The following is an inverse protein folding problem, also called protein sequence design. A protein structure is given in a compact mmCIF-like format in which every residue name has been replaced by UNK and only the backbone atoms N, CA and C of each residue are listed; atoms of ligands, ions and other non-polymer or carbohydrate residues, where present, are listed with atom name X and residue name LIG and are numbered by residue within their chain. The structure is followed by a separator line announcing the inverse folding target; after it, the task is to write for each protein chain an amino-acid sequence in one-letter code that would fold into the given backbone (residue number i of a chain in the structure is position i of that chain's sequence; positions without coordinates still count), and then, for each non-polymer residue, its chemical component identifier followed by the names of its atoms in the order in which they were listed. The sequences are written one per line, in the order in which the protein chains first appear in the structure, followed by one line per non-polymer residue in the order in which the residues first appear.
data_IF_473709716613
#
_entry.id   IF_473709716613
#
_cell.length_a   1.000
_cell.length_b   1.000
_cell.length_c   1.000
_cell.angle_alpha   90.00
_cell.angle_beta   90.00
_cell.angle_gamma   90.00
#
_symmetry.space_group_name_H-M   'P 1'
#
loop_
_entity.id
_entity.type
_entity.pdbx_description
1 polymer ?
#
# COMPACT_ATOMS: atom_id res chain seq x y z
N UNK A 1 -17.83 -9.79 15.41
CA UNK A 1 -16.97 -10.43 14.66
C UNK A 1 -16.80 -11.97 15.51
N UNK A 2 -16.67 -12.77 15.00
CA UNK A 2 -16.85 -14.47 15.71
C UNK A 2 -15.66 -14.96 16.08
N UNK A 3 -14.33 -13.99 15.77
CA UNK A 3 -13.26 -14.75 16.28
C UNK A 3 -12.72 -13.48 17.11
N UNK A 4 -11.56 -14.45 18.38
CA UNK A 4 -10.88 -13.08 19.09
C UNK A 4 -9.82 -13.11 18.04
N UNK A 5 -9.13 -12.12 18.88
CA UNK A 5 -8.14 -11.24 18.11
C UNK A 5 -6.68 -12.01 17.89
N UNK A 6 -6.57 -12.74 19.07
CA UNK A 6 -5.16 -13.70 18.53
C UNK A 6 -5.63 -15.09 18.24
N UNK A 7 -6.64 -15.31 17.24
CA UNK A 7 -7.04 -16.37 16.85
C UNK A 7 -7.22 -15.56 15.18
N UNK A 8 -7.44 -14.77 14.69
CA UNK A 8 -7.17 -14.50 13.28
C UNK A 8 -5.84 -14.21 12.46
N UNK A 9 -5.94 -14.62 11.77
CA UNK A 9 -4.65 -14.80 10.70
C UNK A 9 -4.30 -13.40 10.29
N UNK A 10 -3.06 -13.30 10.55
CA UNK A 10 -2.20 -12.11 10.12
C UNK A 10 -2.81 -11.92 8.20
N UNK A 11 -3.52 -10.60 7.64
CA UNK A 11 -3.80 -10.71 6.14
C UNK A 11 -3.26 -9.25 6.17
N UNK A 12 -2.20 -9.92 4.81
CA UNK A 12 -1.52 -8.59 4.07
C UNK A 12 -1.78 -8.20 2.93
N UNK A 13 -1.62 -6.84 3.18
CA UNK A 13 -2.49 -5.96 1.41
C UNK A 13 -1.13 -5.00 1.42
N UNK A 14 -1.28 -5.07 0.06
CA UNK A 14 -0.15 -4.10 -0.65
C UNK A 14 -0.53 -3.43 -1.25
N UNK A 15 -0.37 -2.19 -1.75
CA UNK A 15 -1.34 -0.87 -2.73
C UNK A 15 -0.28 0.05 -2.90
N UNK A 16 -0.14 -0.41 -4.15
CA UNK A 16 0.60 0.33 -4.98
C UNK A 16 -0.11 1.73 -5.26
N UNK A 17 0.43 2.39 -6.04
CA UNK A 17 -0.06 3.91 -6.56
C UNK A 17 -1.42 4.12 -5.70
N UNK A 18 -1.02 4.34 -4.01
CA UNK A 18 -2.13 4.45 -2.68
C UNK A 18 -2.62 5.87 -3.41
N UNK A 19 -2.50 7.17 -3.89
CA UNK A 19 -3.21 8.35 -4.23
C UNK A 19 -4.32 8.29 -5.11
N UNK A 20 -4.44 6.67 -5.73
CA UNK A 20 -5.82 6.21 -6.84
C UNK A 20 -6.60 5.67 -5.96
N UNK A 21 -6.53 5.15 -4.52
CA UNK A 21 -7.49 4.58 -3.87
C UNK A 21 -7.81 5.63 -2.30
N UNK A 22 -6.95 6.94 -1.91
CA UNK A 22 -6.87 7.44 -0.91
C UNK A 22 -8.27 8.03 -1.36
N UNK A 23 -9.20 7.58 -0.46
CA UNK A 23 -10.64 7.63 0.00
C UNK A 23 -10.92 8.18 1.32
N UNK A 24 -11.81 8.28 2.27
CA UNK A 24 -12.24 8.64 3.24
C UNK A 24 -12.06 7.60 3.69
N UNK A 25 -12.66 6.58 3.44
CA UNK A 25 -12.78 5.06 3.97
C UNK A 25 -11.53 4.52 4.12
N UNK A 26 -10.25 4.85 3.54
CA UNK A 26 -8.97 4.30 3.83
C UNK A 26 -8.28 4.54 5.13
N UNK A 27 -8.92 5.89 5.28
CA UNK A 27 -8.22 6.76 6.67
C UNK A 27 -8.98 5.90 7.67
N UNK A 28 -10.19 5.43 7.82
CA UNK A 28 -10.85 4.63 8.73
C UNK A 28 -10.32 3.08 8.33
N UNK A 29 -9.82 2.43 7.63
CA UNK A 29 -9.31 1.17 7.28
C UNK A 29 -7.82 1.28 8.00
N UNK A 30 -7.09 2.32 7.86
CA UNK A 30 -5.65 2.45 8.33
C UNK A 30 -5.83 2.76 10.25
N UNK A 31 -7.11 3.51 10.60
CA UNK A 31 -7.31 3.65 11.91
C UNK A 31 -7.61 2.33 12.82
N UNK A 32 -8.07 1.20 12.37
CA UNK A 32 -8.76 0.08 12.41
C UNK A 32 -7.97 -1.04 12.07
N UNK A 33 -7.18 -1.07 11.50
CA UNK A 33 -6.55 -2.22 10.46
C UNK A 33 -6.09 -3.18 11.93
N UNK A 34 -5.28 -2.55 13.01
CA UNK A 34 -4.69 -2.98 14.04
C UNK A 34 -5.74 -4.60 14.62
N UNK A 35 -7.36 -3.83 14.70
CA UNK A 35 -8.53 -5.06 15.19
C UNK A 35 -8.53 -6.26 14.83
N UNK A 36 -8.04 -5.43 12.92
CA UNK A 36 -8.41 -6.85 12.29
C UNK A 36 -7.39 -8.20 11.73
N UNK A 37 -5.92 -7.45 12.72
CA UNK A 37 -4.68 -8.09 12.07
C UNK A 37 -4.20 -7.85 10.33
N UNK A 38 -4.55 -6.54 10.14
CA UNK A 38 -4.57 -6.45 8.41
C UNK A 38 -3.07 -5.74 8.74
N UNK A 39 -2.12 -6.18 8.18
CA UNK A 39 -1.17 -5.36 7.46
C UNK A 39 -1.24 -4.93 6.68
N UNK A 40 -0.76 -3.43 6.72
CA UNK A 40 -1.24 -2.76 5.77
C UNK A 40 0.23 -2.03 4.90
N UNK A 41 0.58 -2.64 4.09
CA UNK A 41 1.63 -1.50 3.31
C UNK A 41 0.99 -0.64 2.05
N UNK A 42 1.23 1.01 2.26
CA UNK A 42 1.30 1.34 0.81
C UNK A 42 2.39 2.30 0.66
N UNK A 43 2.29 2.50 -1.13
CA UNK A 43 3.54 3.26 -2.19
C UNK A 43 3.01 4.18 -2.68
N UNK A 44 3.68 5.05 -2.90
CA UNK A 44 2.97 6.76 -3.66
C UNK A 44 4.37 7.09 -4.23
N UNK A 45 4.08 8.52 -5.15
CA UNK A 45 5.21 8.84 -5.74
C UNK A 45 5.55 10.13 -5.45
N UNK A 46 4.40 10.87 -4.99
CA UNK A 46 4.15 11.87 -4.82
C UNK A 46 3.35 12.44 -3.39
N UNK A 47 3.95 12.89 -2.42
CA UNK A 47 2.39 13.05 -1.13
C UNK A 47 1.94 13.86 -1.79
N UNK A 48 2.15 15.23 -2.40
CA UNK A 48 1.30 16.07 -2.45
C UNK A 48 -0.10 15.56 -3.41
N UNK A 49 0.00 14.40 -4.25
CA UNK A 49 -1.44 13.87 -4.52
C UNK A 49 -2.49 13.89 -3.41
N UNK A 50 -1.91 13.49 -2.25
CA UNK A 50 -3.02 13.24 -1.68
C UNK A 50 -3.47 14.18 -0.66
N UNK A 51 -4.93 14.05 -0.70
CA UNK A 51 -5.93 15.03 -0.26
C UNK A 51 -5.55 14.90 1.38
N UNK A 52 -5.56 16.40 1.89
CA UNK A 52 -4.95 16.64 3.06
C UNK A 52 -5.40 15.82 4.35
N UNK A 53 -6.38 15.63 4.41
CA UNK A 53 -7.20 14.42 5.71
C UNK A 53 -6.93 13.32 5.34
N UNK A 54 -6.29 12.76 4.36
CA UNK A 54 -5.93 11.27 4.00
C UNK A 54 -4.11 11.04 4.37
N UNK A 55 -3.31 12.53 4.19
CA UNK A 55 -2.20 12.68 4.31
C UNK A 55 -2.32 12.79 6.05
N UNK A 56 -3.08 13.19 6.52
CA UNK A 56 -2.85 13.58 7.69
C UNK A 56 -3.11 12.40 8.88
N UNK A 57 -4.09 11.27 7.96
CA UNK A 57 -4.63 10.07 8.98
C UNK A 57 -3.55 8.73 8.46
N UNK A 58 -2.66 8.96 7.13
CA UNK A 58 -1.87 8.18 6.90
C UNK A 58 -0.49 8.37 7.65
N UNK A 59 0.17 9.23 7.97
CA UNK A 59 1.42 9.67 8.77
C UNK A 59 0.84 9.57 10.23
N UNK A 60 -0.47 9.70 10.53
CA UNK A 60 -0.76 9.47 12.13
C UNK A 60 -0.71 8.31 12.43
N UNK A 61 -1.06 7.28 11.54
CA UNK A 61 -1.22 5.55 11.59
C UNK A 61 -0.30 4.83 11.24
N UNK A 62 0.81 5.41 10.38
CA UNK A 62 1.69 4.50 9.91
C UNK A 62 3.25 4.39 11.13
N UNK A 63 3.22 3.05 11.34
CA UNK A 63 4.23 2.84 11.97
C UNK A 63 5.67 2.95 11.66
N UNK A 64 5.82 2.50 10.56
CA UNK A 64 7.21 2.26 9.68
C UNK A 64 6.97 3.17 8.36
N UNK A 65 7.90 3.91 8.45
CA UNK A 65 8.54 5.02 6.99
C UNK A 65 9.70 4.33 6.34
N UNK A 66 9.23 4.38 4.68
CA UNK A 66 10.32 3.80 4.00
C UNK A 66 10.16 5.45 3.18
N UNK A 67 11.48 5.98 3.01
CA UNK A 67 11.67 6.85 1.87
C UNK A 67 12.80 6.57 1.05
N UNK A 68 12.68 6.36 -0.15
CA UNK A 68 13.57 6.61 -1.66
C UNK A 68 13.85 7.95 -1.68
N UNK A 69 14.47 8.20 -2.65
CA UNK A 69 14.78 9.58 -3.54
C UNK A 69 13.22 10.56 -3.31
N UNK A 70 13.27 11.27 -3.09
CA UNK A 70 12.25 12.24 -3.11
C UNK A 70 12.41 14.06 -3.79
N UNK A 71 11.27 14.23 -4.24
CA UNK A 71 11.91 15.92 -4.19
C UNK A 71 11.13 16.88 -3.32
N UNK A 72 12.20 18.32 -3.28
CA UNK A 72 12.06 19.13 -2.73
C UNK A 72 10.61 19.13 -2.16
N UNK A 73 10.42 19.28 -2.19
CA UNK A 73 8.49 19.68 -1.51
C UNK A 73 8.27 18.32 -0.46
N UNK A 74 8.54 16.95 -0.78
CA UNK A 74 8.22 15.73 -0.18
C UNK A 74 9.13 15.62 1.08
N UNK A 75 10.61 16.46 0.48
CA UNK A 75 11.57 16.25 1.49
C UNK A 75 11.40 16.92 2.52
N UNK A 76 10.75 18.49 2.47
CA UNK A 76 10.22 19.24 3.35
C UNK A 76 9.02 18.29 4.64
N UNK A 77 8.22 18.47 3.87
CA UNK A 77 6.94 17.14 4.80
C UNK A 77 7.76 15.86 5.30
N UNK A 78 8.42 14.88 4.94
CA UNK A 78 9.21 14.20 5.33
C UNK A 78 10.37 14.45 6.62
N UNK A 79 10.94 15.69 6.44
CA UNK A 79 12.18 15.91 7.34
C UNK A 79 11.72 15.54 9.01
N UNK A 80 10.40 15.72 9.16
CA UNK A 80 9.87 15.91 10.33
C UNK A 80 10.04 14.55 11.19
N UNK A 81 10.09 13.84 10.40
CA UNK A 81 10.23 12.02 10.28
C UNK A 81 11.49 11.14 10.36
N UNK A 82 12.60 12.35 9.89
CA UNK A 82 13.69 11.52 9.19
C UNK A 82 14.87 12.39 10.67
N UNK A 83 14.58 13.75 11.00
CA UNK A 83 14.93 14.66 11.95
C UNK A 83 15.90 13.66 13.61
N UNK A 84 16.39 14.17 14.44
CA UNK A 84 17.86 15.00 13.75
C UNK A 84 18.56 13.60 12.84
N UNK A 85 18.72 12.86 12.88
CA UNK A 85 19.66 11.76 11.65
C UNK A 85 19.80 12.18 10.18
N UNK A 86 18.63 12.45 9.93
CA UNK A 86 18.68 13.34 8.01
C UNK A 86 18.07 14.32 7.60
N UNK A 87 18.86 14.91 6.72
CA UNK A 87 18.47 16.40 6.67
C UNK A 87 17.34 16.05 5.37
N UNK A 88 16.66 17.21 4.71
CA UNK A 88 16.09 17.56 3.25
C UNK A 88 17.00 17.19 2.32
N UNK A 89 18.46 17.73 2.27
CA UNK A 89 19.76 17.42 1.26
C UNK A 89 19.99 16.22 1.50
N UNK A 90 19.46 14.68 2.56
CA UNK A 90 20.02 13.62 2.36
C UNK A 90 18.76 13.01 1.50
N UNK A 91 17.61 13.31 2.12
CA UNK A 91 16.43 12.96 1.09
C UNK A 91 16.34 12.97 -0.20
N UNK A 92 16.63 14.27 -0.82
CA UNK A 92 16.65 14.85 -1.84
C UNK A 92 17.98 14.03 -2.86
N UNK A 93 19.41 13.76 -2.13
CA UNK A 93 20.45 13.12 -2.61
C UNK A 93 20.70 11.55 -2.40
N UNK A 94 19.32 11.22 -1.39
CA UNK A 94 19.78 9.43 -1.21
C UNK A 94 20.57 8.71 -2.72
N UNK A 95 21.52 7.81 -2.59
CA UNK A 95 22.11 6.87 -3.57
C UNK A 95 20.91 6.73 -4.10
N UNK A 96 21.08 5.85 -5.89
CA UNK A 96 19.89 4.82 -6.25
C UNK A 96 20.42 3.43 -5.37
N UNK A 97 19.14 3.01 -5.32
CA UNK A 97 19.22 1.42 -4.47
C UNK A 97 19.95 1.92 -3.11
N UNK A 98 19.05 2.85 -2.73
CA UNK A 98 19.28 2.88 -0.79
C UNK A 98 18.02 3.18 -0.57
N UNK A 99 17.27 3.41 0.54
CA UNK A 99 16.52 4.03 1.01
C UNK A 99 16.84 4.34 2.64
N UNK A 100 15.79 5.42 3.12
CA UNK A 100 15.66 5.42 4.90
C UNK A 100 14.77 5.36 5.32
N UNK A 101 14.91 4.63 6.19
CA UNK A 101 13.66 3.81 6.88
C UNK A 101 13.58 4.34 8.66
N UNK A 102 12.42 4.72 9.04
CA UNK A 102 11.92 4.86 10.25
C UNK A 102 11.25 3.88 10.79
N UNK A 103 12.05 2.92 11.33
CA UNK A 103 10.74 1.24 11.42
C UNK A 103 10.38 1.82 12.97
N UNK A 104 9.15 0.75 13.02
CA UNK A 104 8.48 0.22 14.90
C UNK A 104 9.10 -0.57 15.09
N UNK A 105 9.70 -0.69 16.15
CA UNK A 105 10.17 -2.51 16.41
C UNK A 105 9.41 -2.30 18.20
N UNK A 106 8.73 -3.46 18.07
CA UNK A 106 8.42 -3.76 19.40
C UNK A 106 7.41 -2.66 20.28
N UNK A 107 6.89 -1.61 19.33
CA UNK A 107 5.80 -1.05 19.32
C UNK A 107 6.96 0.59 19.97
N UNK A 108 7.89 0.24 19.37
CA UNK A 108 9.01 1.64 19.75
C UNK A 108 9.08 2.30 18.55
N UNK A 109 9.14 3.54 18.43
CA UNK A 109 9.79 4.23 17.44
C UNK A 109 11.74 3.96 17.55
N UNK A 110 12.26 3.96 16.31
CA UNK A 110 13.79 3.60 16.40
C UNK A 110 14.16 5.05 15.78
N UNK A 111 15.40 5.05 15.74
CA UNK A 111 16.14 6.37 14.97
C UNK A 111 16.22 5.56 13.69
N UNK A 112 15.98 6.60 12.46
CA UNK A 112 16.11 6.31 11.25
C UNK A 112 17.22 5.62 10.95
N UNK A 113 17.64 4.88 9.68
CA UNK A 113 18.91 4.79 9.26
C UNK A 113 18.44 4.21 7.28
N UNK A 114 19.90 4.08 7.14
CA UNK A 114 19.96 3.93 5.25
C UNK A 114 20.20 2.45 5.68
N UNK A 115 19.01 1.82 4.05
CA UNK A 115 19.66 0.58 3.82
C UNK A 115 20.06 0.67 1.82
N UNK A 116 20.78 -0.01 1.96
CA UNK A 116 21.08 -0.51 0.69
C UNK A 116 19.88 -1.84 0.42
N UNK A 117 19.63 -1.64 -1.09
CA UNK A 117 18.69 -2.41 -2.04
C UNK A 117 19.56 -2.87 -2.37
N UNK A 118 19.03 -3.96 -3.11
CA UNK A 118 19.87 -4.95 -4.09
C UNK A 118 19.04 -4.99 -5.57
N UNK A 119 19.59 -4.73 -6.40
CA UNK A 119 18.75 -5.00 -7.69
C UNK A 119 17.61 -6.15 -7.86
N UNK A 120 16.67 -6.10 -8.42
CA UNK A 120 16.02 -7.60 -8.34
C UNK A 120 16.69 -8.40 -9.41
N UNK A 121 16.76 -9.75 -8.87
CA UNK A 121 17.23 -11.01 -9.40
C UNK A 121 16.28 -10.99 -11.29
N UNK A 122 17.40 -11.36 -11.83
CA UNK A 122 16.52 -10.90 -13.30
C UNK A 122 15.55 -12.41 -12.98
N UNK A 123 14.16 -12.05 -13.06
CA UNK A 123 13.35 -12.81 -13.46
C UNK A 123 13.65 -14.26 -14.06
N UNK A 124 13.06 -15.46 -13.25
CA UNK A 124 12.76 -16.54 -14.39
C UNK A 124 11.76 -16.58 -15.49
N UNK A 125 12.22 -15.85 -16.59
CA UNK A 125 10.99 -15.76 -17.87
C UNK A 125 10.24 -17.29 -17.88
N UNK A 126 11.14 -18.72 -18.03
CA UNK A 126 10.58 -19.78 -18.24
C UNK A 126 9.54 -20.06 -17.69
N UNK A 127 9.75 -20.15 -15.77
CA UNK A 127 9.39 -20.47 -14.82
C UNK A 127 8.02 -19.21 -14.99
N UNK A 128 8.09 -18.06 -14.97
CA UNK A 128 7.25 -17.20 -15.22
C UNK A 128 5.94 -17.70 -15.71
N UNK A 129 6.62 -18.08 -17.29
CA UNK A 129 5.53 -18.40 -18.33
C UNK A 129 5.16 -19.63 -17.99
N UNK A 130 5.70 -20.65 -17.60
CA UNK A 130 4.54 -22.02 -16.67
C UNK A 130 4.15 -21.36 -15.55
N UNK A 131 4.02 -21.07 -14.70
CA UNK A 131 3.16 -20.52 -13.81
C UNK A 131 2.32 -20.24 -14.43
N UNK A 132 1.40 -18.85 -15.46
CA UNK A 132 1.38 -18.28 -16.51
C UNK A 132 0.40 -19.36 -16.96
N UNK A 133 0.77 -20.16 -17.33
CA UNK A 133 0.39 -21.32 -18.43
C UNK A 133 -0.61 -22.63 -17.37
N UNK A 134 -0.03 -22.89 -16.15
CA UNK A 134 -0.83 -23.81 -15.24
C UNK A 134 -2.07 -22.96 -14.69
N UNK A 135 -1.89 -21.87 -14.33
CA UNK A 135 -2.98 -20.75 -14.02
C UNK A 135 -4.31 -20.85 -14.75
N UNK A 136 -3.51 -20.64 -15.95
CA UNK A 136 -4.63 -20.14 -17.21
C UNK A 136 -5.19 -21.86 -18.02
N UNK A 137 -4.55 -22.51 -17.28
CA UNK A 137 -5.24 -24.10 -18.17
C UNK A 137 -6.29 -24.20 -16.56
N UNK A 138 -5.91 -24.05 -15.21
CA UNK A 138 -6.72 -24.55 -14.50
C UNK A 138 -7.52 -23.78 -13.83
N UNK A 139 -7.40 -22.33 -13.93
CA UNK A 139 -8.08 -21.89 -13.51
C UNK A 139 -8.94 -20.54 -14.49
N UNK A 140 -8.64 -20.61 -15.83
CA UNK A 140 -8.64 -19.48 -16.72
C UNK A 140 -10.06 -19.87 -16.98
N UNK A 141 -10.98 -19.14 -17.30
CA UNK A 141 -12.51 -18.68 -17.86
C UNK A 141 -12.12 -18.41 -19.21
N UNK A 142 -13.48 -18.80 -19.79
CA UNK A 142 -13.65 -18.29 -21.35
C UNK A 142 -14.01 -16.22 -21.51
N UNK A 143 -13.05 -15.28 -21.90
CA UNK A 143 -12.66 -13.98 -21.32
C UNK A 143 -15.07 -13.40 -21.49
N UNK A 144 -15.02 -14.05 -22.74
CA UNK A 144 -16.76 -12.99 -23.18
C UNK A 144 -17.50 -13.77 -21.91
N UNK A 145 -17.10 -14.74 -21.08
CA UNK A 145 -18.55 -15.50 -20.23
C UNK A 145 -18.41 -14.37 -18.80
N UNK A 146 -16.15 -14.32 -18.41
CA UNK A 146 -16.48 -13.36 -17.38
C UNK A 146 -16.84 -12.02 -17.79
N UNK A 147 -16.83 -11.73 -18.79
CA UNK A 147 -17.16 -10.28 -19.15
C UNK A 147 -19.03 -9.83 -19.15
N UNK A 148 -19.60 -11.08 -19.84
CA UNK A 148 -21.06 -11.43 -19.20
C UNK A 148 -21.53 -11.29 -17.79
N UNK A 149 -20.59 -12.05 -16.82
CA UNK A 149 -20.75 -12.17 -15.50
C UNK A 149 -20.68 -10.72 -14.96
N UNK A 150 -18.99 -10.08 -15.24
CA UNK A 150 -19.05 -8.93 -14.39
C UNK A 150 -20.52 -8.05 -14.81
N UNK A 151 -20.40 -7.93 -16.25
CA UNK A 151 -21.75 -6.66 -16.62
C UNK A 151 -23.16 -7.43 -15.92
N UNK A 152 -23.26 -8.61 -15.61
CA UNK A 152 -25.06 -8.42 -14.84
C UNK A 152 -24.31 -8.76 -13.48
N UNK A 153 -23.17 -8.99 -12.81
CA UNK A 153 -23.11 -8.31 -11.36
C UNK A 153 -23.05 -7.01 -11.51
N UNK A 154 -22.63 -5.71 -12.13
CA UNK A 154 -22.60 -4.61 -12.21
C UNK A 154 -23.95 -3.90 -12.65
N UNK A 155 -24.84 -4.75 -13.47
CA UNK A 155 -26.39 -3.97 -13.99
C UNK A 155 -26.99 -4.58 -12.41
N UNK A 156 -26.61 -5.66 -11.89
CA UNK A 156 -27.42 -6.33 -10.78
C UNK A 156 -27.21 -5.01 -9.65
N UNK A 157 -26.09 -4.72 -9.67
CA UNK A 157 -25.71 -3.82 -8.37
C UNK A 157 -26.47 -1.91 -8.46
N UNK A 158 -26.50 -1.67 -10.16
CA UNK A 158 -27.26 -0.72 -9.74
C UNK A 158 -28.84 -0.66 -10.10
N UNK A 159 -29.11 -1.70 -10.12
CA UNK A 159 -30.41 -2.33 -9.71
C UNK A 159 -30.89 -2.00 -8.36
N UNK A 160 -29.98 -2.42 -7.72
CA UNK A 160 -30.37 -2.33 -5.70
C UNK A 160 -29.83 -1.01 -5.78
N UNK A 161 -29.16 -0.36 -5.96
CA UNK A 161 -28.65 0.88 -6.10
C UNK A 161 -29.88 1.93 -6.32
N UNK A 162 -30.88 1.58 -7.29
CA UNK A 162 -31.97 2.60 -7.44
C UNK A 162 -33.18 2.21 -6.81
N UNK A 163 -33.47 1.12 -6.28
CA UNK A 163 -34.42 0.33 -5.25
C UNK A 163 -34.03 1.27 -4.08
N UNK A 164 -33.25 1.59 -3.72
CA UNK A 164 -32.74 1.78 -2.06
C UNK A 164 -32.88 3.32 -2.03
N UNK A 165 -32.77 4.24 -3.56
CA UNK A 165 -32.92 5.71 -3.86
C UNK A 165 -34.28 5.78 -4.22
N UNK A 166 -35.14 5.07 -3.79
CA UNK A 166 -36.40 5.39 -4.25
C UNK A 166 -37.61 4.63 -3.14
#
# INVERSE_FOLDING_TARGET
IDIEEEKRNDFYLYIDEFHNFATESISTILSEARKYRLCLTVSHQFIGQLVPKIKESVFGNIGTIISFRVGVEDAEFMKKEFEPIFSITDLINIDNFNFYIRPIIDGQTTKPFNVKTYFPSSGDKERAWDIKEYYSLTYGRDRDLVDEEINKRIYNLKEKINKNTN
#
